data_IF_224370241261
#
_entry.id   IF_224370241261
#
_cell.length_a   1.000
_cell.length_b   1.000
_cell.length_c   1.000
_cell.angle_alpha   90.00
_cell.angle_beta   90.00
_cell.angle_gamma   90.00
#
_symmetry.space_group_name_H-M   'P 1'
#
loop_
_entity.id
_entity.type
_entity.pdbx_description
1 polymer ?
#
# COMPACT_ATOMS: atom_id res chain seq x y z
N UNK A 1 36.91 13.17 -77.44
CA UNK A 1 38.96 12.63 -77.68
C UNK A 1 39.28 11.63 -76.82
N UNK A 2 40.25 11.27 -77.89
CA UNK A 2 40.50 9.35 -76.90
C UNK A 2 39.83 8.79 -76.63
N UNK A 3 39.47 7.63 -77.24
CA UNK A 3 40.16 5.74 -77.66
C UNK A 3 40.15 4.96 -76.49
N UNK A 4 39.63 3.75 -77.07
CA UNK A 4 39.67 2.64 -77.44
C UNK A 4 40.64 2.15 -76.42
N UNK A 5 40.80 0.86 -75.72
CA UNK A 5 39.48 -0.55 -76.11
C UNK A 5 40.56 -1.99 -75.94
N UNK A 6 39.71 -2.93 -75.56
CA UNK A 6 39.73 -4.54 -75.48
C UNK A 6 40.23 -4.76 -74.26
N UNK A 7 39.90 -6.18 -74.06
CA UNK A 7 39.55 -7.40 -74.39
C UNK A 7 39.31 -8.82 -73.68
N UNK A 8 38.50 -9.36 -73.49
CA UNK A 8 38.59 -10.43 -72.76
C UNK A 8 37.35 -10.97 -72.15
N UNK A 9 36.61 -12.04 -72.78
CA UNK A 9 36.48 -13.15 -73.26
C UNK A 9 35.63 -14.18 -72.28
N UNK A 10 34.28 -14.33 -71.98
CA UNK A 10 33.95 -15.67 -71.95
C UNK A 10 33.74 -16.66 -70.91
N UNK A 11 32.16 -17.03 -70.48
CA UNK A 11 32.02 -18.51 -70.30
C UNK A 11 32.01 -18.44 -68.17
N UNK A 12 31.21 -18.69 -67.58
CA UNK A 12 30.34 -19.96 -68.15
C UNK A 12 29.75 -20.11 -66.58
N UNK A 13 28.48 -20.59 -66.44
CA UNK A 13 28.19 -21.46 -65.29
C UNK A 13 27.83 -20.63 -63.93
N UNK A 14 26.53 -20.91 -63.12
CA UNK A 14 25.62 -21.66 -62.63
C UNK A 14 26.04 -21.71 -61.10
N UNK A 15 24.93 -21.43 -60.44
CA UNK A 15 24.28 -22.25 -59.23
C UNK A 15 25.30 -21.89 -58.17
N UNK A 16 24.27 -20.75 -57.03
CA UNK A 16 23.83 -21.29 -55.51
C UNK A 16 22.98 -19.92 -55.15
N UNK A 17 21.98 -20.05 -54.41
CA UNK A 17 21.53 -18.87 -54.26
C UNK A 17 22.07 -18.68 -52.62
N UNK A 18 22.21 -17.38 -52.25
CA UNK A 18 22.84 -17.69 -51.08
C UNK A 18 21.90 -17.17 -49.63
N UNK A 19 22.18 -18.75 -48.78
CA UNK A 19 21.55 -18.99 -47.86
C UNK A 19 21.28 -17.98 -47.08
N UNK A 20 19.56 -17.09 -46.39
CA UNK A 20 19.74 -16.33 -44.91
C UNK A 20 19.92 -17.32 -43.89
N UNK A 21 21.01 -17.14 -43.06
CA UNK A 21 21.23 -17.63 -41.98
C UNK A 21 20.24 -16.66 -40.93
N UNK A 22 19.69 -17.70 -40.59
CA UNK A 22 18.39 -17.60 -39.54
C UNK A 22 18.79 -17.72 -38.39
N UNK A 23 18.92 -16.10 -38.05
CA UNK A 23 19.03 -16.15 -36.11
C UNK A 23 17.98 -17.38 -35.71
N UNK A 24 18.69 -18.44 -34.58
CA UNK A 24 17.89 -18.91 -33.76
C UNK A 24 17.88 -17.87 -32.68
N UNK A 25 16.63 -18.00 -32.58
CA UNK A 25 15.76 -17.12 -31.29
C UNK A 25 16.05 -18.38 -30.29
N UNK A 26 16.45 -18.07 -29.03
CA UNK A 26 16.61 -19.32 -28.02
C UNK A 26 15.19 -19.16 -27.09
N UNK A 27 15.00 -19.92 -26.78
CA UNK A 27 13.55 -20.59 -26.30
C UNK A 27 13.74 -19.55 -24.90
N UNK A 28 12.74 -18.70 -24.67
CA UNK A 28 12.50 -18.15 -23.54
C UNK A 28 11.76 -19.20 -22.27
N UNK A 29 12.47 -19.29 -21.37
CA UNK A 29 12.24 -20.30 -20.41
C UNK A 29 10.81 -19.50 -19.39
N UNK A 30 10.05 -20.00 -19.92
CA UNK A 30 8.94 -19.37 -18.99
C UNK A 30 9.22 -19.75 -17.22
N UNK A 31 9.06 -19.17 -16.57
CA UNK A 31 9.67 -19.34 -15.45
C UNK A 31 7.92 -20.07 -15.02
N UNK A 32 7.77 -21.13 -14.19
CA UNK A 32 7.10 -22.25 -13.60
C UNK A 32 6.66 -21.67 -12.17
N UNK A 33 6.55 -20.84 -11.91
CA UNK A 33 5.93 -20.44 -10.35
C UNK A 33 5.45 -22.01 -10.03
N UNK A 34 6.24 -21.88 -8.81
CA UNK A 34 5.80 -23.56 -7.65
C UNK A 34 5.16 -23.52 -7.07
N UNK A 35 4.03 -24.04 -7.18
CA UNK A 35 2.98 -24.26 -6.43
C UNK A 35 3.05 -25.45 -5.20
N UNK A 36 3.80 -24.72 -4.13
CA UNK A 36 3.76 -25.23 -3.26
C UNK A 36 2.15 -25.82 -2.68
N UNK A 37 2.17 -27.23 -2.63
CA UNK A 37 0.99 -28.00 -2.40
C UNK A 37 0.69 -27.92 -0.93
N UNK A 38 -0.44 -27.22 -0.69
CA UNK A 38 -0.53 -27.38 0.55
C UNK A 38 -1.24 -28.66 0.97
N UNK A 39 -0.99 -29.68 1.91
CA UNK A 39 -1.36 -30.78 3.15
C UNK A 39 -1.17 -30.14 4.17
N UNK A 40 -1.72 -29.74 4.89
CA UNK A 40 -1.95 -29.60 6.50
C UNK A 40 -3.99 -29.70 6.51
N UNK A 41 -4.30 -30.51 7.40
CA UNK A 41 -5.72 -30.65 7.53
C UNK A 41 -6.65 -29.22 7.88
N UNK A 42 -7.55 -28.75 6.77
CA UNK A 42 -8.07 -27.62 6.75
C UNK A 42 -9.49 -28.44 8.12
N UNK A 43 -9.32 -27.91 9.40
CA UNK A 43 -10.55 -27.84 10.10
C UNK A 43 -11.95 -27.31 9.61
N UNK A 44 -11.88 -26.16 8.88
CA UNK A 44 -12.88 -25.59 8.22
C UNK A 44 -12.83 -24.90 7.14
N UNK A 45 -12.44 -25.34 5.68
CA UNK A 45 -12.95 -26.02 4.61
C UNK A 45 -13.09 -24.58 3.90
N UNK A 46 -11.67 -24.43 2.99
CA UNK A 46 -12.28 -23.42 2.12
C UNK A 46 -12.66 -21.95 2.82
N UNK A 47 -12.49 -21.68 4.47
CA UNK A 47 -12.61 -20.37 4.56
C UNK A 47 -11.85 -19.24 3.99
N UNK A 48 -12.09 -17.79 3.82
CA UNK A 48 -10.97 -16.79 3.40
C UNK A 48 -10.64 -16.20 4.56
N UNK A 49 -9.51 -16.35 5.22
CA UNK A 49 -8.91 -15.68 6.32
C UNK A 49 -8.61 -14.48 5.85
N UNK A 50 -8.56 -13.66 6.36
CA UNK A 50 -7.62 -12.28 6.47
C UNK A 50 -7.88 -11.29 7.28
N UNK A 51 -6.53 -10.94 7.79
CA UNK A 51 -6.19 -10.05 8.64
C UNK A 51 -5.47 -9.15 8.46
N UNK A 52 -6.18 -7.51 8.79
CA UNK A 52 -5.51 -6.28 8.35
C UNK A 52 -4.76 -5.65 9.86
N UNK A 53 -3.66 -4.96 9.58
CA UNK A 53 -3.27 -4.26 10.44
C UNK A 53 -3.17 -2.92 10.21
N UNK A 54 -3.58 -1.91 11.11
CA UNK A 54 -3.62 -0.43 11.39
C UNK A 54 -2.29 -0.06 12.39
N UNK A 55 -1.36 0.56 11.81
CA UNK A 55 -0.44 0.94 13.01
C UNK A 55 0.57 2.74 12.60
N UNK A 56 -0.27 3.17 11.10
CA UNK A 56 0.55 4.10 10.97
C UNK A 56 -0.17 5.53 11.64
N UNK A 57 -1.29 5.62 12.48
CA UNK A 57 -1.41 6.53 13.27
C UNK A 57 -1.22 6.41 14.79
N UNK A 58 -1.64 6.84 16.01
CA UNK A 58 -1.45 6.71 17.44
C UNK A 58 -2.71 5.83 17.57
N UNK A 59 -3.36 5.61 16.96
CA UNK A 59 -3.89 4.16 17.42
C UNK A 59 -3.30 3.02 16.51
N UNK A 60 -3.55 2.16 17.39
CA UNK A 60 -3.46 0.94 16.63
C UNK A 60 -4.69 0.23 16.16
N UNK A 61 -4.81 -0.72 15.59
CA UNK A 61 -6.52 -1.74 15.13
C UNK A 61 -5.83 -2.64 14.17
N UNK A 62 -6.92 -3.46 14.82
CA UNK A 62 -6.60 -4.53 13.74
C UNK A 62 -8.21 -5.34 13.05
N UNK A 63 -8.32 -5.86 12.20
CA UNK A 63 -9.80 -6.31 11.91
C UNK A 63 -9.35 -7.89 11.26
N UNK A 64 -10.20 -8.86 11.62
CA UNK A 64 -10.32 -10.23 11.12
C UNK A 64 -11.62 -10.13 9.89
N UNK A 65 -11.22 -10.79 8.92
CA UNK A 65 -12.54 -11.72 7.85
C UNK A 65 -12.60 -12.63 8.07
N UNK A 66 -13.28 -13.43 8.65
CA UNK A 66 -13.68 -14.76 8.74
C UNK A 66 -14.93 -15.20 7.73
N UNK A 67 -14.69 -16.17 6.51
CA UNK A 67 -16.30 -15.69 5.70
C UNK A 67 -16.80 -14.55 5.09
N UNK A 68 -16.32 -13.55 5.65
CA UNK A 68 -17.01 -12.31 5.18
C UNK A 68 -17.46 -11.74 6.34
N UNK A 69 -17.51 -12.53 6.85
CA UNK A 69 -17.92 -11.61 8.92
C UNK A 69 -16.53 -11.09 9.41
N UNK A 70 -16.82 -9.59 9.61
CA UNK A 70 -15.51 -9.03 9.96
C UNK A 70 -16.14 -8.70 11.61
N UNK A 71 -14.40 -8.66 12.45
CA UNK A 71 -14.54 -8.48 13.72
C UNK A 71 -13.17 -7.36 13.73
N UNK A 72 -13.48 -6.16 14.34
CA UNK A 72 -12.45 -4.69 14.10
C UNK A 72 -12.41 -4.71 15.44
N UNK A 73 -10.80 -4.25 16.16
CA UNK A 73 -10.51 -4.09 17.69
C UNK A 73 -9.41 -2.87 17.56
N UNK A 74 -9.63 -1.98 17.94
CA UNK A 74 -8.95 -0.68 18.83
C UNK A 74 -8.08 -1.10 19.79
N UNK A 75 -6.74 -1.76 20.11
CA UNK A 75 -5.61 -1.90 20.82
C UNK A 75 -5.92 -0.75 21.95
N UNK A 76 -5.88 -0.96 23.14
CA UNK A 76 -5.47 -0.09 23.78
C UNK A 76 -3.81 0.87 24.01
N UNK A 77 -4.03 1.78 23.74
CA UNK A 77 -2.81 2.66 23.45
C UNK A 77 -2.09 2.96 25.08
N UNK A 78 -2.33 2.58 25.99
CA UNK A 78 -1.91 2.82 27.08
C UNK A 78 -0.24 2.07 27.34
N UNK A 79 -0.83 0.82 26.70
CA UNK A 79 0.38 -0.21 26.05
C UNK A 79 1.05 0.28 24.63
N UNK A 80 2.43 0.33 24.66
CA UNK A 80 3.40 0.51 23.80
C UNK A 80 3.29 -0.05 22.49
N UNK A 81 2.30 0.64 21.43
CA UNK A 81 1.92 -0.37 20.09
C UNK A 81 2.64 -1.45 19.87
N UNK A 82 3.98 -1.46 20.01
CA UNK A 82 4.92 -2.61 19.46
C UNK A 82 4.49 -3.91 20.27
N UNK A 83 4.26 -3.65 21.83
CA UNK A 83 3.71 -4.57 23.08
C UNK A 83 2.27 -5.04 22.54
N UNK A 84 1.41 -4.68 22.13
CA UNK A 84 -0.18 -4.56 22.21
C UNK A 84 -0.25 -5.24 20.75
N UNK A 85 0.16 -5.31 20.20
CA UNK A 85 0.18 -6.22 18.35
C UNK A 85 -0.32 -7.46 18.40
N UNK A 86 0.75 -7.66 18.61
CA UNK A 86 1.43 -9.66 18.23
C UNK A 86 -0.08 -10.20 19.60
N UNK A 87 -0.23 -9.41 20.59
CA UNK A 87 -1.23 -10.55 21.66
C UNK A 87 -2.70 -9.92 21.53
N UNK A 88 -2.97 -9.03 20.49
CA UNK A 88 -4.05 -8.24 19.73
C UNK A 88 -4.39 -9.44 18.92
N UNK A 89 -3.28 -9.49 17.75
CA UNK A 89 -3.56 -10.69 16.96
C UNK A 89 -4.07 -12.22 17.59
N UNK A 90 -3.13 -12.46 18.70
CA UNK A 90 -3.76 -13.60 19.34
C UNK A 90 -5.32 -13.73 19.82
N UNK A 91 -5.46 -12.71 20.49
CA UNK A 91 -7.20 -12.74 21.03
C UNK A 91 -7.85 -12.66 20.05
N UNK A 92 -7.91 -12.05 18.84
CA UNK A 92 -8.87 -11.81 18.36
C UNK A 92 -8.84 -12.98 17.08
N UNK A 93 -7.63 -13.81 16.85
CA UNK A 93 -7.61 -15.14 16.59
C UNK A 93 -8.00 -15.92 17.36
N UNK A 94 -8.22 -16.21 18.55
CA UNK A 94 -8.49 -16.59 19.57
C UNK A 94 -10.32 -16.44 20.04
N UNK A 95 -11.11 -15.66 19.69
CA UNK A 95 -11.92 -15.27 19.83
C UNK A 95 -12.91 -15.18 18.69
N UNK A 96 -12.41 -16.14 17.08
CA UNK A 96 -12.89 -16.48 16.28
C UNK A 96 -12.52 -17.30 16.28
N UNK A 97 -12.02 -18.67 17.33
CA UNK A 97 -11.30 -19.99 17.03
C UNK A 97 -10.70 -20.37 16.14
N UNK A 98 -10.21 -19.31 15.10
CA UNK A 98 -8.93 -19.22 13.84
C UNK A 98 -7.23 -19.14 14.34
N UNK A 99 -6.73 -20.77 13.91
CA UNK A 99 -5.62 -21.05 14.42
C UNK A 99 -4.72 -19.96 13.63
N UNK A 100 -3.39 -19.51 13.89
CA UNK A 100 -2.55 -18.35 13.21
C UNK A 100 -2.47 -19.04 12.02
N UNK A 101 -1.82 -20.38 11.21
CA UNK A 101 -1.50 -21.30 10.46
C UNK A 101 -3.15 -21.53 9.52
N UNK A 102 -3.92 -20.56 9.64
CA UNK A 102 -5.29 -20.72 8.92
C UNK A 102 -4.99 -18.98 8.26
N UNK A 103 -4.55 -18.15 8.95
CA UNK A 103 -4.60 -17.15 8.03
C UNK A 103 -3.95 -17.20 6.51
N UNK A 104 -4.85 -16.88 5.69
CA UNK A 104 -4.80 -16.72 4.11
C UNK A 104 -4.12 -15.29 3.32
N UNK A 105 -4.65 -14.55 3.96
CA UNK A 105 -3.60 -13.23 3.39
C UNK A 105 -3.58 -12.13 5.12
N UNK A 106 -2.36 -11.36 4.61
CA UNK A 106 -2.18 -10.35 5.97
C UNK A 106 -2.39 -8.83 5.13
N UNK A 107 -3.11 -7.91 5.27
CA UNK A 107 -3.07 -6.67 5.01
C UNK A 107 -2.48 -5.73 5.81
N UNK A 108 -1.74 -5.00 5.24
CA UNK A 108 -0.71 -3.94 6.47
C UNK A 108 -1.11 -2.69 5.63
N UNK A 109 -1.33 -1.57 6.31
CA UNK A 109 -1.50 -0.09 6.11
C UNK A 109 0.34 0.28 6.01
N UNK A 110 0.84 0.31 5.27
CA UNK A 110 1.66 1.06 5.15
C UNK A 110 2.59 2.36 4.85
N UNK A 111 1.28 3.54 5.63
CA UNK A 111 1.38 4.70 5.64
C UNK A 111 0.69 5.81 4.60
N UNK A 112 1.10 6.62 4.65
CA UNK A 112 2.32 7.90 5.29
C UNK A 112 1.30 7.77 7.01
N UNK A 113 2.11 8.11 7.65
CA UNK A 113 1.60 7.71 9.21
C UNK A 113 3.07 8.15 10.49
N UNK A 114 3.03 7.75 11.56
CA UNK A 114 4.22 7.39 12.32
C UNK A 114 5.27 6.56 12.23
N UNK A 115 6.26 7.08 11.86
CA UNK A 115 7.47 6.00 11.61
C UNK A 115 7.50 5.05 12.30
N UNK A 116 7.65 4.83 13.84
CA UNK A 116 7.96 3.63 14.55
C UNK A 116 6.50 2.79 14.38
N UNK A 117 5.35 3.49 14.68
CA UNK A 117 4.22 2.15 14.22
C UNK A 117 4.17 1.91 13.07
N UNK A 118 4.47 2.14 11.96
CA UNK A 118 4.81 1.77 10.24
C UNK A 118 5.86 0.39 10.07
N UNK A 119 7.01 0.49 10.93
CA UNK A 119 7.73 -0.35 11.27
C UNK A 119 7.45 -2.00 11.71
N UNK A 120 6.62 -1.18 13.08
CA UNK A 120 6.22 -2.62 13.58
C UNK A 120 4.88 -3.28 12.74
N UNK A 121 4.24 -2.35 12.20
CA UNK A 121 3.35 -3.00 11.64
C UNK A 121 3.07 -4.04 10.16
N UNK A 122 4.73 -3.04 9.49
CA UNK A 122 5.16 -3.95 8.48
C UNK A 122 5.72 -5.06 8.32
N UNK A 123 6.87 -5.15 9.87
CA UNK A 123 7.45 -5.88 10.18
C UNK A 123 6.82 -7.21 11.10
N UNK A 124 5.74 -6.88 11.47
CA UNK A 124 4.78 -7.84 12.31
C UNK A 124 4.17 -8.77 10.91
N UNK A 125 3.61 -7.73 10.05
CA UNK A 125 3.16 -8.50 8.62
C UNK A 125 3.55 -9.53 7.74
N UNK A 126 4.98 -9.02 7.19
CA UNK A 126 5.91 -9.72 6.86
C UNK A 126 6.42 -11.56 7.87
N UNK A 127 6.75 -10.89 9.34
CA UNK A 127 6.11 -12.43 9.70
C UNK A 127 5.24 -13.06 9.66
N UNK A 128 4.56 -12.44 9.85
CA UNK A 128 3.27 -13.65 9.59
C UNK A 128 3.04 -14.18 8.42
N UNK A 129 3.32 -13.40 7.28
CA UNK A 129 3.08 -13.83 5.99
C UNK A 129 4.19 -14.99 5.88
N UNK A 130 5.34 -15.15 6.69
CA UNK A 130 6.15 -15.52 6.91
C UNK A 130 5.79 -16.90 7.35
N UNK A 131 5.65 -16.80 8.12
CA UNK A 131 4.91 -17.42 9.22
C UNK A 131 4.36 -19.01 8.57
N UNK A 132 3.11 -18.39 8.27
CA UNK A 132 1.80 -19.35 7.68
C UNK A 132 1.86 -19.28 6.23
N UNK A 133 2.88 -18.40 5.58
CA UNK A 133 2.62 -18.49 4.01
C UNK A 133 1.10 -18.14 3.37
N UNK A 134 0.88 -16.85 4.18
CA UNK A 134 -0.07 -15.86 3.69
C UNK A 134 0.39 -15.13 2.64
N UNK A 135 -0.34 -14.52 1.43
CA UNK A 135 -0.67 -12.88 0.72
C UNK A 135 -0.06 -12.05 1.46
N UNK A 136 0.71 -11.24 1.07
CA UNK A 136 1.03 -10.00 2.07
C UNK A 136 0.14 -9.02 1.10
N UNK A 137 -0.17 -8.05 0.97
CA UNK A 137 -1.16 -7.15 0.69
C UNK A 137 -0.66 -5.53 1.39
N UNK A 138 -0.53 -4.58 0.64
CA UNK A 138 -0.68 -3.31 1.33
C UNK A 138 -1.27 -2.36 1.01
N UNK A 139 -1.77 -1.49 1.97
CA UNK A 139 -2.82 -0.03 1.47
C UNK A 139 -1.94 0.77 1.91
N UNK A 140 -2.56 1.99 1.59
CA UNK A 140 -1.77 3.63 2.55
C UNK A 140 -3.32 4.03 3.34
N UNK A 141 -2.55 4.78 4.31
CA UNK A 141 -3.37 5.22 5.22
C UNK A 141 -4.59 6.06 4.82
N UNK A 142 -4.42 6.86 3.39
CA UNK A 142 -5.10 8.28 2.94
C UNK A 142 -6.08 7.17 1.87
N UNK A 143 -5.58 6.03 1.40
CA UNK A 143 -7.03 4.70 0.80
C UNK A 143 -7.65 4.20 2.01
N UNK A 144 -7.28 4.15 2.38
CA UNK A 144 -8.34 3.03 3.88
C UNK A 144 -9.22 4.42 4.26
N UNK A 145 -8.49 5.91 4.31
CA UNK A 145 -9.60 6.53 5.62
C UNK A 145 -10.55 6.89 3.83
N UNK A 146 -10.11 7.29 2.89
CA UNK A 146 -11.22 7.28 1.70
C UNK A 146 -12.25 6.15 1.46
N UNK A 147 -11.66 4.87 1.59
CA UNK A 147 -12.39 3.65 1.45
C UNK A 147 -13.45 3.66 2.22
N UNK A 148 -13.11 4.05 3.80
CA UNK A 148 -14.05 4.01 4.86
C UNK A 148 -15.44 5.40 4.76
N UNK A 149 -14.72 6.55 4.31
CA UNK A 149 -16.16 7.66 4.03
C UNK A 149 -16.58 6.49 2.80
N UNK A 150 -16.36 6.74 1.88
CA UNK A 150 -17.09 6.05 0.55
C UNK A 150 -18.34 5.00 1.30
N UNK A 151 -17.82 3.88 2.12
CA UNK A 151 -18.42 3.03 2.82
C UNK A 151 -19.58 3.31 3.69
N UNK A 152 -19.15 4.81 4.67
CA UNK A 152 -20.57 5.09 5.14
C UNK A 152 -21.02 5.81 4.48
N UNK A 153 -21.36 6.04 3.25
CA UNK A 153 -22.65 6.83 2.06
C UNK A 153 -22.04 8.11 1.82
N UNK A 154 -20.73 8.50 2.28
CA UNK A 154 -19.82 9.60 1.76
C UNK A 154 -19.93 9.63 0.21
N UNK A 155 -19.92 10.63 -0.45
CA UNK A 155 -20.39 11.38 -1.77
C UNK A 155 -19.52 12.67 -2.30
N UNK A 156 -18.89 12.06 -3.48
CA UNK A 156 -18.27 13.55 -3.80
C UNK A 156 -16.75 13.50 -3.91
N UNK A 157 -16.31 14.14 -3.24
CA UNK A 157 -14.81 13.89 -3.02
C UNK A 157 -14.21 14.28 -1.55
N UNK A 158 -13.74 13.50 -1.39
CA UNK A 158 -12.20 14.10 -0.14
C UNK A 158 -11.28 13.62 0.12
N UNK A 159 -10.87 15.25 0.89
CA UNK A 159 -9.35 14.59 1.22
C UNK A 159 -9.06 13.94 2.53
N UNK A 160 -8.55 12.79 2.42
CA UNK A 160 -8.02 12.14 3.56
C UNK A 160 -6.41 12.71 3.90
N UNK A 161 -6.32 12.86 4.89
CA UNK A 161 -5.28 13.90 5.76
C UNK A 161 -5.02 13.14 7.54
N UNK A 162 -3.88 12.60 7.61
CA UNK A 162 -3.31 12.00 8.59
C UNK A 162 -2.24 13.01 9.39
N UNK A 163 -1.86 13.33 10.55
CA UNK A 163 -1.27 14.08 11.34
C UNK A 163 0.20 13.71 11.03
N UNK A 164 0.73 14.72 10.13
CA UNK A 164 1.97 14.01 9.74
C UNK A 164 2.99 15.11 10.88
N UNK A 165 2.69 15.45 12.35
CA UNK A 165 3.26 15.93 13.17
C UNK A 165 4.15 16.41 12.69
N UNK A 166 4.83 17.78 13.56
CA UNK A 166 5.75 18.79 13.63
C UNK A 166 4.46 20.04 12.56
N UNK A 167 3.63 20.51 12.71
CA UNK A 167 2.26 20.98 12.40
C UNK A 167 2.45 20.87 10.62
N UNK A 168 2.43 19.67 10.32
CA UNK A 168 2.16 18.99 9.17
C UNK A 168 1.27 18.12 9.20
N UNK A 169 0.28 17.79 7.51
CA UNK A 169 -0.93 16.94 7.31
C UNK A 169 0.05 16.46 6.33
N UNK A 170 0.31 14.92 5.61
CA UNK A 170 0.03 13.93 4.87
C UNK A 170 -1.54 14.02 4.48
N UNK A 171 -1.77 14.71 3.43
CA UNK A 171 -2.47 14.97 2.38
C UNK A 171 -3.10 14.13 0.96
N UNK A 172 -4.32 13.67 0.56
CA UNK A 172 -4.11 13.10 -0.77
C UNK A 172 -5.92 13.34 -1.01
N UNK A 173 -5.76 13.64 -2.23
CA UNK A 173 -7.57 13.82 -2.81
C UNK A 173 -8.12 12.70 -3.43
N UNK A 174 -9.71 12.04 -3.07
CA UNK A 174 -10.17 11.34 -3.77
C UNK A 174 -11.36 11.41 -4.01
N UNK A 175 -11.76 10.59 -5.54
CA UNK A 175 -13.15 10.64 -5.52
C UNK A 175 -13.71 9.76 -4.52
N UNK A 176 -15.22 10.21 -4.32
CA UNK A 176 -15.66 8.64 -3.38
C UNK A 176 -16.37 7.82 -4.36
N UNK A 177 -16.81 7.89 -6.16
CA UNK A 177 -17.73 7.66 -6.55
C UNK A 177 -17.30 7.74 -8.33
N UNK A 178 -16.80 6.54 -8.90
CA UNK A 178 -16.06 5.62 -8.30
C UNK A 178 -14.49 6.16 -6.86
N UNK A 179 -14.78 5.03 -6.29
CA UNK A 179 -13.43 5.63 -5.47
C UNK A 179 -11.73 5.48 -5.78
N UNK A 180 -11.58 6.10 -6.26
CA UNK A 180 -10.16 6.84 -7.12
C UNK A 180 -9.27 8.14 -6.58
N UNK A 181 -7.63 7.55 -6.83
CA UNK A 181 -6.98 9.24 -6.31
C UNK A 181 -7.41 9.99 -7.67
N UNK A 182 -7.33 11.47 -6.71
CA UNK A 182 -7.46 12.37 -7.80
C UNK A 182 -6.07 13.36 -7.76
N UNK A 183 -5.26 12.99 -6.59
CA UNK A 183 -3.51 13.33 -6.62
C UNK A 183 -2.78 12.17 -5.99
N UNK A 184 -1.33 12.58 -6.24
CA UNK A 184 0.09 11.83 -5.51
C UNK A 184 -0.13 12.41 -4.02
N UNK A 185 -0.22 11.66 -2.83
CA UNK A 185 0.39 12.06 -1.54
C UNK A 185 1.05 13.16 -1.53
N UNK A 186 0.76 14.03 -0.72
CA UNK A 186 1.76 14.90 -0.05
C UNK A 186 2.13 15.67 0.71
N UNK A 187 2.84 16.12 1.43
CA UNK A 187 3.11 16.51 2.70
C UNK A 187 3.24 18.10 3.11
N UNK A 188 2.54 18.83 3.83
CA UNK A 188 2.31 20.52 3.85
C UNK A 188 1.70 21.11 5.05
N UNK A 189 1.47 22.21 5.20
CA UNK A 189 1.30 22.91 6.48
C UNK A 189 -0.50 22.74 6.01
N UNK A 190 -1.07 22.77 7.25
CA UNK A 190 -2.73 23.27 7.24
C UNK A 190 -3.37 24.11 6.61
N UNK A 191 -2.27 25.61 7.04
CA UNK A 191 -2.81 26.36 6.19
C UNK A 191 -2.21 26.31 4.76
N UNK A 192 -1.84 25.94 4.16
CA UNK A 192 -1.21 26.03 2.78
C UNK A 192 -2.58 25.27 1.95
N UNK A 193 -3.24 24.16 2.75
CA UNK A 193 -3.83 23.23 1.82
C UNK A 193 -5.38 23.83 2.43
N UNK A 194 -5.81 24.68 3.25
CA UNK A 194 -7.26 25.84 3.65
C UNK A 194 -7.39 26.49 2.04
N UNK A 195 -6.62 27.03 1.21
CA UNK A 195 -7.32 27.77 0.04
C UNK A 195 -7.36 26.92 -1.23
N UNK A 196 -6.77 25.67 -1.29
CA UNK A 196 -6.48 24.47 -2.08
C UNK A 196 -8.51 24.34 -1.53
N UNK A 197 -8.94 23.76 -0.69
CA UNK A 197 -10.13 23.94 0.14
C UNK A 197 -11.46 24.54 -0.62
N UNK A 198 -10.77 25.66 -0.11
CA UNK A 198 -11.60 27.06 -0.52
C UNK A 198 -12.38 26.94 -1.67
N UNK A 199 -10.95 26.87 -2.97
CA UNK A 199 -11.40 26.97 -4.39
C UNK A 199 -12.20 25.39 -4.75
N UNK A 200 -12.17 24.36 -4.43
CA UNK A 200 -12.15 23.03 -4.45
C UNK A 200 -12.98 22.78 -2.96
N UNK A 201 -13.98 22.84 -2.52
CA UNK A 201 -14.56 21.86 -1.70
C UNK A 201 -14.17 20.90 -1.51
N UNK A 202 -13.98 19.80 -0.69
CA UNK A 202 -14.37 18.35 -0.46
C UNK A 202 -14.71 18.01 1.24
N UNK A 203 -15.23 17.48 1.62
CA UNK A 203 -15.06 16.66 3.03
C UNK A 203 -13.80 15.84 3.39
N UNK A 204 -13.53 16.14 4.30
CA UNK A 204 -11.87 15.86 4.91
C UNK A 204 -12.31 14.56 5.71
N UNK A 205 -11.52 13.75 6.04
CA UNK A 205 -11.77 12.84 6.90
C UNK A 205 -9.57 12.40 7.53
N UNK A 206 -10.24 11.13 8.31
CA UNK A 206 -8.15 11.31 9.24
C UNK A 206 -8.40 12.05 10.16
N UNK A 207 -7.09 11.89 11.51
CA UNK A 207 -7.10 12.59 12.38
C UNK A 207 -6.21 13.59 12.35
N UNK A 208 -5.63 14.09 11.26
CA UNK A 208 -5.25 15.44 10.67
C UNK A 208 -6.15 16.30 10.86
N UNK A 209 -7.39 15.61 9.79
CA UNK A 209 -8.76 16.73 10.14
C UNK A 209 -9.17 16.95 10.93
N UNK A 210 -8.69 16.17 12.14
CA UNK A 210 -9.80 16.51 13.80
C UNK A 210 -8.36 17.26 14.22
N UNK A 211 -7.49 17.27 14.67
CA UNK A 211 -6.24 17.54 14.94
C UNK A 211 -6.39 19.52 14.79
N UNK A 212 -6.32 19.46 13.14
CA UNK A 212 -6.02 20.93 12.44
C UNK A 212 -7.55 21.61 12.08
N UNK A 213 -8.77 21.00 12.96
CA UNK A 213 -9.96 21.97 12.24
C UNK A 213 -10.41 23.20 12.45
N UNK A 214 -9.38 23.68 13.34
CA UNK A 214 -9.59 25.22 13.10
C UNK A 214 -8.78 26.10 12.03
N UNK A 215 -7.51 25.26 11.10
CA UNK A 215 -7.53 25.75 9.86
C UNK A 215 -8.24 25.36 9.08
N UNK A 216 -9.28 24.90 9.00
CA UNK A 216 -9.93 24.31 7.89
C UNK A 216 -11.33 24.80 8.33
N UNK A 217 -11.78 25.63 8.50
CA UNK A 217 -12.81 25.93 9.38
C UNK A 217 -13.54 26.66 7.78
N UNK A 218 -15.25 26.11 8.19
CA UNK A 218 -16.04 25.75 6.42
C UNK A 218 -15.78 25.06 5.54
N UNK A 219 -14.98 23.73 6.17
CA UNK A 219 -15.37 22.43 5.55
C UNK A 219 -15.31 21.32 6.61
N UNK A 220 -16.31 20.78 5.74
CA UNK A 220 -17.29 19.55 6.49
C UNK A 220 -16.26 18.15 6.36
N UNK A 221 -16.19 17.41 7.79
CA UNK A 221 -15.48 16.88 8.13
C UNK A 221 -15.87 15.09 8.64
N UNK A 222 -16.00 14.22 8.64
CA UNK A 222 -15.91 13.24 8.59
C UNK A 222 -15.02 12.21 9.91
N UNK A 223 -15.64 12.00 11.14
CA UNK A 223 -14.69 11.54 11.64
C UNK A 223 -14.56 9.98 11.96
N UNK A 224 -13.43 9.85 10.94
CA UNK A 224 -12.01 8.59 11.14
C UNK A 224 -11.09 9.03 11.38
N UNK A 225 -10.92 9.63 13.03
CA UNK A 225 -9.90 9.79 13.77
C UNK A 225 -8.54 8.62 13.40
N UNK A 226 -8.93 7.32 13.50
CA UNK A 226 -8.33 5.97 12.77
C UNK A 226 -8.78 5.37 11.79
N UNK A 227 -7.90 5.14 10.90
CA UNK A 227 -8.03 4.33 9.48
C UNK A 227 -8.60 2.93 9.63
N UNK A 228 -9.60 3.16 9.09
CA UNK A 228 -10.45 1.33 10.05
C UNK A 228 -9.73 0.06 9.26
N UNK A 229 -9.21 -0.57 10.29
CA UNK A 229 -8.21 -1.78 9.18
C UNK A 229 -9.62 -2.87 8.40
N UNK A 230 -11.08 -2.31 8.59
CA UNK A 230 -11.62 -3.46 7.97
C UNK A 230 -12.31 -2.50 6.53
N UNK A 231 -11.61 -0.92 6.47
CA UNK A 231 -11.67 -1.04 5.19
C UNK A 231 -10.66 -1.10 4.13
N UNK A 232 -9.25 -1.73 4.91
CA UNK A 232 -7.95 -2.13 4.21
C UNK A 232 -8.40 -3.41 4.04
N UNK A 233 -9.26 -4.31 4.45
CA UNK A 233 -9.50 -5.54 3.60
C UNK A 233 -10.53 -5.41 2.99
N UNK A 234 -11.44 -4.59 2.66
CA UNK A 234 -12.30 -4.48 1.51
C UNK A 234 -10.86 -4.07 -0.01
N UNK A 235 -9.89 -2.79 0.38
CA UNK A 235 -9.37 -2.33 -0.70
C UNK A 235 -8.50 -3.56 -0.98
N UNK A 236 -8.01 -4.61 0.04
CA UNK A 236 -7.25 -5.86 -0.36
C UNK A 236 -8.17 -6.48 -1.57
N UNK A 237 -9.22 -6.58 -1.82
CA UNK A 237 -10.56 -7.38 -2.80
C UNK A 237 -9.40 -6.81 -4.20
N UNK A 238 -9.09 -8.14 -4.86
CA UNK A 238 -8.48 -7.39 -6.26
C UNK A 238 -6.91 -7.14 -6.44
N UNK A 239 -6.11 -6.62 -4.83
CA UNK A 239 -4.51 -6.79 -4.90
C UNK A 239 -4.05 -7.90 -5.10
N UNK A 240 -2.74 -7.58 -5.99
CA UNK A 240 -1.69 -8.63 -5.80
C UNK A 240 -1.21 -9.01 -4.19
N UNK A 241 -0.50 -9.97 -4.57
CA UNK A 241 0.27 -10.86 -3.03
C UNK A 241 1.86 -10.01 -3.75
N UNK A 242 2.00 -9.49 -2.50
CA UNK A 242 3.82 -8.55 -2.87
C UNK A 242 5.03 -9.64 -1.87
N UNK A 243 5.55 -9.89 -2.42
CA UNK A 243 6.96 -10.28 -1.72
C UNK A 243 7.40 -9.39 -0.57
N UNK A 244 6.98 -7.82 -0.87
CA UNK A 244 8.20 -7.44 -0.01
C UNK A 244 7.33 -5.99 0.25
N UNK A 245 6.91 -5.25 1.54
CA UNK A 245 6.23 -4.20 1.71
C UNK A 245 7.30 -2.77 2.21
N UNK A 246 7.60 -1.79 1.67
CA UNK A 246 8.14 -1.14 2.29
C UNK A 246 7.21 0.13 2.93
N UNK A 247 7.83 1.01 3.90
CA UNK A 247 6.76 2.04 4.31
C UNK A 247 6.92 2.97 3.23
N UNK A 248 5.74 3.92 3.54
CA UNK A 248 5.46 5.46 2.11
C UNK A 248 5.98 6.55 3.22
N UNK A 249 6.45 6.83 2.67
CA UNK A 249 7.87 7.60 3.41
C UNK A 249 7.32 9.15 2.58
N UNK A 250 6.42 10.31 3.41
CA UNK A 250 6.19 11.74 2.48
C UNK A 250 7.96 12.45 2.86
N UNK A 251 8.22 11.90 4.24
CA UNK A 251 9.04 12.33 4.82
C UNK A 251 10.33 12.16 5.63
N UNK A 252 11.43 12.63 4.90
CA UNK A 252 12.36 11.72 5.83
C UNK A 252 12.33 12.04 7.00
N UNK A 253 13.10 10.84 7.63
CA UNK A 253 12.96 10.32 9.12
C UNK A 253 13.81 11.99 9.72
N UNK A 254 13.07 11.96 10.97
CA UNK A 254 13.88 13.66 11.75
C UNK A 254 15.05 13.07 12.21
N UNK A 255 15.86 12.11 12.66
CA UNK A 255 17.23 11.79 13.05
C UNK A 255 17.85 12.01 11.87
N UNK A 256 18.09 12.02 10.67
CA UNK A 256 18.59 11.86 9.39
C UNK A 256 18.47 13.28 8.80
N UNK A 257 17.46 14.27 8.93
CA UNK A 257 17.11 15.96 8.68
C UNK A 257 18.47 16.74 10.09
N UNK A 258 17.89 16.28 11.41
CA UNK A 258 18.75 16.86 12.74
C UNK A 258 20.17 16.70 11.95
N UNK A 259 20.75 15.50 11.50
CA UNK A 259 22.65 15.23 11.33
C UNK A 259 22.73 16.47 10.52
N UNK A 260 22.06 16.72 9.29
CA UNK A 260 22.68 17.46 8.17
C UNK A 260 22.06 19.28 8.83
N UNK A 261 21.37 19.43 9.58
CA UNK A 261 21.53 20.94 10.30
C UNK A 261 22.69 21.25 10.89
N UNK A 262 23.37 19.89 12.01
CA UNK A 262 24.53 19.93 12.92
C UNK A 262 25.84 20.35 12.19
N UNK A 263 25.90 19.31 10.95
CA UNK A 263 27.26 19.76 9.63
C UNK A 263 27.37 21.11 9.47
N UNK A 264 26.92 21.41 9.20
CA UNK A 264 26.41 23.18 8.89
C UNK A 264 26.83 23.97 9.87
N UNK A 265 26.85 23.47 11.53
CA UNK A 265 27.15 24.27 11.98
C UNK A 265 28.31 24.57 12.55
N UNK A 266 29.65 24.16 12.19
CA UNK A 266 31.14 23.71 12.38
C UNK A 266 32.00 24.48 11.64
#
# INVERSE_FOLDING_TARGET
MGRDGGSGLRRGLDGHPHRRRRRREAPRRRGRARRHARSRADPLGGRVIVLAIETATPACALALEVDGSVTEEVLDLERHHTEALVPGVARLLGAAGVAPGAIERVVVDRGPGLYTGLRVGIATALGLALATGADLVAVTSLEVLAAAAARAGARGELVALVDGRRGEVFAQRFSLEPLAALDAPRVLRPEALAPELAARPALLGGDGALRYREAFAGSEAIDLAVPPPSAALELSRGRDALEAVLPLYLREADAVANFSTRTRAT
#
